data_IF_314555102275
#
_entry.id   IF_314555102275
#
_cell.length_a   1.000
_cell.length_b   1.000
_cell.length_c   1.000
_cell.angle_alpha   90.00
_cell.angle_beta   90.00
_cell.angle_gamma   90.00
#
_symmetry.space_group_name_H-M   'P 1'
#
loop_
_entity.id
_entity.type
_entity.pdbx_description
1 polymer ?
#
# COMPACT_ATOMS: atom_id res chain seq x y z
N UNK A 1 8.83 11.15 18.51
CA UNK A 1 8.49 11.03 16.98
C UNK A 1 7.81 10.03 15.99
N UNK A 2 7.75 8.94 17.14
CA UNK A 2 6.59 7.92 16.94
C UNK A 2 5.89 8.19 18.36
N UNK A 3 5.14 8.63 18.70
CA UNK A 3 4.33 8.35 19.93
C UNK A 3 3.12 7.66 19.83
N UNK A 4 2.75 7.14 18.91
CA UNK A 4 1.33 6.57 18.31
C UNK A 4 1.61 5.30 17.01
N UNK A 5 0.74 4.15 17.48
CA UNK A 5 1.03 2.79 17.18
C UNK A 5 0.87 3.22 15.64
N UNK A 6 -0.10 4.60 14.98
CA UNK A 6 -0.85 4.43 13.84
C UNK A 6 0.43 5.42 12.75
N UNK A 7 1.26 5.79 13.88
CA UNK A 7 2.40 6.50 13.15
C UNK A 7 3.16 5.48 12.55
N UNK A 8 3.52 3.98 13.68
CA UNK A 8 4.56 3.48 13.10
C UNK A 8 4.18 2.53 11.92
N UNK A 9 2.40 2.10 12.16
CA UNK A 9 1.93 1.63 10.63
C UNK A 9 2.11 1.88 9.27
N UNK A 10 2.02 3.70 9.80
CA UNK A 10 1.87 4.11 8.55
C UNK A 10 3.03 4.44 8.20
N UNK A 11 4.44 4.66 8.36
CA UNK A 11 5.82 4.72 8.07
C UNK A 11 5.83 2.87 7.48
N UNK A 12 5.30 2.30 8.10
CA UNK A 12 5.74 0.75 7.47
C UNK A 12 5.09 0.61 6.14
N UNK A 13 3.85 0.99 6.25
CA UNK A 13 2.87 1.00 5.28
C UNK A 13 3.59 1.82 3.70
N UNK A 14 3.89 2.87 3.92
CA UNK A 14 4.40 3.49 3.37
C UNK A 14 6.29 3.22 2.54
N UNK A 15 7.12 2.66 3.43
CA UNK A 15 8.00 1.97 3.29
C UNK A 15 8.05 1.19 2.03
N UNK A 16 6.70 -0.16 2.22
CA UNK A 16 6.31 -1.00 1.44
C UNK A 16 5.59 -0.55 0.44
N UNK A 17 4.82 0.42 0.21
CA UNK A 17 4.17 0.79 -1.18
C UNK A 17 5.51 1.61 -2.12
N UNK A 18 6.88 2.03 -1.54
CA UNK A 18 7.98 2.92 -2.48
C UNK A 18 8.37 1.66 -2.55
N UNK A 19 8.48 0.44 -2.13
CA UNK A 19 9.78 -0.81 -2.12
C UNK A 19 8.57 -1.35 -3.77
N UNK A 20 7.18 -1.77 -3.88
CA UNK A 20 6.49 -2.05 -3.99
C UNK A 20 6.61 -1.31 -6.06
N UNK A 21 6.06 0.29 -5.73
CA UNK A 21 6.81 1.04 -6.86
C UNK A 21 7.69 0.79 -7.24
N UNK A 22 8.97 1.22 -6.60
CA UNK A 22 10.16 0.92 -6.80
C UNK A 22 10.48 -0.05 -7.73
N UNK A 23 10.08 -1.06 -7.46
CA UNK A 23 10.31 -2.49 -7.88
C UNK A 23 9.83 -3.02 -9.45
N UNK A 24 8.51 -1.91 -9.36
CA UNK A 24 8.12 -2.19 -10.96
C UNK A 24 8.31 -0.70 -11.66
N UNK A 25 8.92 0.21 -11.41
CA UNK A 25 9.59 0.98 -11.95
C UNK A 25 10.81 1.17 -12.63
N UNK A 26 11.65 -0.19 -11.38
CA UNK A 26 12.79 -0.48 -12.03
C UNK A 26 12.69 -1.70 -12.84
N UNK A 27 11.51 -2.44 -13.26
CA UNK A 27 11.29 -4.09 -14.29
C UNK A 27 12.00 -4.87 -13.25
N UNK A 28 12.38 -4.44 -11.72
CA UNK A 28 12.32 -5.82 -11.05
C UNK A 28 11.52 -6.56 -10.71
N UNK A 29 10.18 -5.89 -10.53
CA UNK A 29 9.14 -7.02 -10.34
C UNK A 29 8.13 -6.85 -11.21
N UNK A 30 7.20 -7.90 -11.81
CA UNK A 30 6.16 -7.16 -12.58
C UNK A 30 4.99 -7.26 -11.70
N UNK A 31 4.03 -5.59 -12.38
CA UNK A 31 3.15 -5.83 -11.94
C UNK A 31 1.69 -6.77 -11.93
N UNK A 32 2.10 -7.47 -12.70
CA UNK A 32 0.94 -8.64 -13.07
C UNK A 32 1.82 -9.75 -12.16
N UNK A 33 2.79 -9.19 -10.83
CA UNK A 33 3.02 -10.58 -10.11
C UNK A 33 2.06 -10.65 -8.87
N UNK A 34 1.61 -11.81 -8.23
CA UNK A 34 0.91 -11.90 -6.89
C UNK A 34 1.67 -11.13 -5.43
N UNK A 35 3.30 -11.27 -5.97
CA UNK A 35 4.24 -10.80 -4.84
C UNK A 35 3.47 -9.46 -4.78
N UNK A 36 4.18 -8.80 -6.04
CA UNK A 36 3.78 -7.03 -6.07
C UNK A 36 2.38 -6.79 -5.42
N UNK A 37 1.38 -7.18 -5.95
CA UNK A 37 -0.17 -7.09 -5.86
C UNK A 37 -0.10 -7.18 -4.22
N UNK A 38 -0.02 -8.57 -3.21
CA UNK A 38 0.30 -8.51 -2.33
C UNK A 38 1.23 -7.26 -1.24
N UNK A 39 2.10 -6.97 -1.60
CA UNK A 39 3.31 -5.94 -0.98
C UNK A 39 1.86 -4.20 -1.05
N UNK A 40 1.86 -4.16 -2.10
CA UNK A 40 1.27 -2.98 -2.35
C UNK A 40 -0.51 -3.07 -1.72
N UNK A 41 -0.81 -3.97 -1.87
CA UNK A 41 -1.92 -3.75 -1.18
C UNK A 41 -1.91 -3.53 0.35
N UNK A 42 -0.87 -4.52 1.40
CA UNK A 42 -0.46 -4.47 2.48
C UNK A 42 -0.52 -3.28 3.10
N UNK A 43 0.05 -2.51 2.15
CA UNK A 43 1.20 -1.23 2.53
C UNK A 43 -0.14 -0.23 1.93
N UNK A 44 -1.20 -0.37 1.23
CA UNK A 44 -2.21 0.51 1.02
C UNK A 44 -3.03 0.39 1.84
N UNK A 45 -3.06 -0.93 2.82
CA UNK A 45 -4.21 -0.80 4.37
C UNK A 45 -3.75 -0.48 5.32
N UNK A 46 -2.65 -0.39 5.78
CA UNK A 46 -1.74 0.09 6.68
C UNK A 46 -1.99 1.83 6.59
N UNK A 47 -1.16 2.54 5.24
CA UNK A 47 -1.64 4.11 4.82
C UNK A 47 -3.33 3.98 4.95
N UNK A 48 -4.40 3.71 4.95
CA UNK A 48 -5.64 3.61 5.50
C UNK A 48 -5.91 3.85 6.73
N UNK A 49 -5.02 2.91 7.18
CA UNK A 49 -5.26 2.68 9.03
C UNK A 49 -4.79 3.86 9.62
N UNK A 50 -3.40 4.55 9.11
CA UNK A 50 -2.62 5.93 9.43
C UNK A 50 -3.69 7.05 8.93
N UNK A 51 -3.65 7.09 7.91
CA UNK A 51 -4.41 8.30 7.97
C UNK A 51 -6.22 8.67 8.28
N UNK A 52 -6.78 7.24 8.21
CA UNK A 52 -8.05 7.54 9.23
C UNK A 52 -7.69 8.45 10.55
N UNK A 53 -6.85 7.99 11.45
CA UNK A 53 -6.78 8.75 12.62
C UNK A 53 -6.07 10.09 12.24
N UNK A 54 -5.59 10.25 11.63
CA UNK A 54 -5.08 11.63 11.31
C UNK A 54 -5.90 12.47 10.31
N UNK A 55 -7.11 11.97 9.86
CA UNK A 55 -8.09 12.93 8.79
C UNK A 55 -7.43 13.15 7.85
N UNK A 56 -6.62 12.73 7.28
CA UNK A 56 -6.24 12.81 5.61
C UNK A 56 -6.96 12.36 4.84
N UNK A 57 -8.11 12.46 4.18
CA UNK A 57 -8.95 12.29 3.59
C UNK A 57 -8.44 12.02 1.81
N UNK A 58 -7.39 12.72 1.47
CA UNK A 58 -7.21 12.66 0.08
C UNK A 58 -6.15 11.45 0.23
N UNK A 59 -5.28 11.10 1.16
CA UNK A 59 -4.32 9.83 1.09
C UNK A 59 -5.07 8.79 1.57
N UNK A 60 -6.04 8.76 2.69
CA UNK A 60 -6.99 7.85 2.56
C UNK A 60 -7.63 7.12 1.47
N UNK A 61 -8.11 7.80 0.75
CA UNK A 61 -9.23 7.85 -0.40
C UNK A 61 -8.05 6.87 -1.90
N UNK A 62 -6.97 7.74 -1.82
CA UNK A 62 -5.90 7.13 -3.15
C UNK A 62 -5.63 5.82 -2.50
N UNK A 63 -5.25 5.34 -1.03
CA UNK A 63 -4.57 3.40 -0.52
C UNK A 63 -6.08 3.14 -0.66
N UNK A 64 -7.18 3.33 -0.63
CA UNK A 64 -8.20 2.69 -0.70
C UNK A 64 -8.30 1.86 -1.56
N UNK A 65 -8.69 2.82 -2.86
CA UNK A 65 -8.85 2.66 -4.27
C UNK A 65 -7.07 1.85 -5.13
N UNK A 66 -6.24 1.96 -4.19
CA UNK A 66 -4.89 1.30 -4.31
C UNK A 66 -5.00 -0.66 -3.66
N UNK A 67 -5.80 -0.34 -3.27
CA UNK A 67 -5.96 -1.43 -2.22
C UNK A 67 -6.86 -2.20 -3.06
N UNK A 68 -8.13 -1.83 -3.33
CA UNK A 68 -9.20 -2.37 -4.31
C UNK A 68 -8.84 -2.89 -5.47
N UNK A 69 -7.55 -2.09 -5.90
CA UNK A 69 -6.84 -2.63 -7.34
C UNK A 69 -6.08 -4.10 -7.43
N UNK A 70 -5.38 -3.46 -5.99
CA UNK A 70 -4.42 -4.70 -6.12
C UNK A 70 -5.08 -6.34 -5.39
N UNK A 71 -6.51 -6.12 -4.83
CA UNK A 71 -7.28 -7.25 -4.67
C UNK A 71 -7.41 -8.09 -6.06
N UNK A 72 -8.59 -6.89 -6.89
CA UNK A 72 -8.77 -7.11 -7.88
C UNK A 72 -7.74 -7.94 -8.83
N UNK A 73 -6.68 -7.36 -9.06
CA UNK A 73 -5.63 -8.03 -9.95
C UNK A 73 -5.22 -8.83 -9.34
N UNK A 74 -4.85 -8.94 -8.08
CA UNK A 74 -4.55 -10.61 -7.12
C UNK A 74 -5.20 -11.68 -7.52
N UNK A 75 -6.88 -11.32 -7.43
CA UNK A 75 -7.89 -12.34 -8.03
C UNK A 75 -7.74 -12.73 -9.36
N UNK A 76 -7.47 -12.06 -10.62
CA UNK A 76 -7.21 -12.36 -11.61
C UNK A 76 -5.77 -12.84 -12.40
N UNK A 77 -4.83 -13.22 -11.15
CA UNK A 77 -3.79 -14.14 -11.69
C UNK A 77 -3.75 -15.32 -10.97
N UNK A 78 -4.89 -15.48 -10.13
CA UNK A 78 -5.28 -17.27 -10.06
C UNK A 78 -6.03 -17.96 -10.67
#
# INVERSE_FOLDING_TARGET
MFDESHEIIGWVGMLLILLAYGGVSTLYVSADSIGYQVVNGVGAAMLVYSTYKTRSYPVMVLNIVWFEIAILAALALV
#
